data_IF_965448365676
#
_entry.id   IF_965448365676
#
_cell.length_a   1.000
_cell.length_b   1.000
_cell.length_c   1.000
_cell.angle_alpha   90.00
_cell.angle_beta   90.00
_cell.angle_gamma   90.00
#
_symmetry.space_group_name_H-M   'P 1'
#
loop_
_entity.id
_entity.type
_entity.pdbx_description
1 polymer ?
#
# COMPACT_ATOMS: atom_id res chain seq x y z
N UNK A 1 -17.92 8.52 42.16
CA UNK A 1 -16.74 7.99 42.47
C UNK A 1 -17.34 6.22 43.15
N UNK A 2 -17.18 4.77 41.59
CA UNK A 2 -17.54 3.65 42.08
C UNK A 2 -16.54 3.08 41.56
N UNK A 3 -15.52 2.41 42.83
CA UNK A 3 -14.62 1.34 42.53
C UNK A 3 -15.62 0.30 41.96
N UNK A 4 -16.08 0.06 41.07
CA UNK A 4 -17.11 -0.75 40.21
C UNK A 4 -15.52 -1.81 39.17
N UNK A 5 -15.48 -2.87 39.92
CA UNK A 5 -15.21 -3.91 38.94
C UNK A 5 -15.13 -4.25 37.44
N UNK A 6 -14.31 -4.47 36.27
CA UNK A 6 -14.31 -4.23 34.57
C UNK A 6 -15.95 -4.94 34.19
N UNK A 7 -16.52 -5.87 35.05
CA UNK A 7 -17.69 -6.00 34.49
C UNK A 7 -18.60 -5.36 34.82
N UNK A 8 -19.10 -5.48 36.25
CA UNK A 8 -20.03 -3.84 36.63
C UNK A 8 -20.25 -3.11 35.84
N UNK A 9 -18.87 -2.01 35.34
CA UNK A 9 -18.80 -0.88 34.14
C UNK A 9 -19.42 -1.20 33.30
N UNK A 10 -19.02 -2.14 32.49
CA UNK A 10 -19.60 -3.02 30.66
C UNK A 10 -20.85 -3.45 31.41
N UNK A 11 -21.89 -3.68 32.26
CA UNK A 11 -23.10 -4.56 32.80
C UNK A 11 -23.58 -2.95 32.83
N UNK A 12 -23.49 -1.57 33.00
CA UNK A 12 -23.97 -0.45 33.49
C UNK A 12 -24.15 0.58 31.69
N UNK A 13 -22.84 0.17 30.96
CA UNK A 13 -23.55 0.30 29.79
C UNK A 13 -23.83 -0.38 28.83
N UNK A 14 -24.38 -1.56 28.66
CA UNK A 14 -24.71 -2.95 28.62
C UNK A 14 -26.25 -2.55 28.85
N UNK A 15 -26.64 -2.07 29.74
CA UNK A 15 -27.92 -1.77 30.60
C UNK A 15 -28.49 -0.02 30.29
N UNK A 16 -27.76 0.34 29.71
CA UNK A 16 -28.07 2.11 29.13
C UNK A 16 -29.34 1.71 28.56
N UNK A 17 -30.65 2.97 28.75
CA UNK A 17 -32.38 2.78 28.56
C UNK A 17 -31.38 3.54 26.58
N UNK A 18 -30.80 4.30 26.18
CA UNK A 18 -30.60 5.12 25.37
C UNK A 18 -29.54 4.70 24.68
N UNK A 19 -29.04 5.24 23.12
CA UNK A 19 -28.04 5.08 23.18
C UNK A 19 -26.62 6.63 23.53
N UNK A 20 -27.74 7.42 23.79
CA UNK A 20 -27.18 8.84 24.33
C UNK A 20 -26.65 8.91 25.81
N UNK A 21 -27.58 7.74 26.38
CA UNK A 21 -27.14 7.11 27.80
C UNK A 21 -25.49 6.61 27.60
N UNK A 22 -25.66 5.38 26.80
CA UNK A 22 -24.48 4.59 26.74
C UNK A 22 -23.03 5.41 26.37
N UNK A 23 -23.37 6.61 25.48
CA UNK A 23 -22.22 7.37 25.08
C UNK A 23 -21.58 8.06 26.22
N UNK A 24 -22.27 8.45 27.34
CA UNK A 24 -22.19 9.11 28.41
C UNK A 24 -21.70 8.34 29.19
N UNK A 25 -22.08 6.77 29.65
CA UNK A 25 -21.41 5.74 29.93
C UNK A 25 -19.86 5.50 29.72
N UNK A 26 -20.15 4.96 28.22
CA UNK A 26 -18.84 4.97 27.83
C UNK A 26 -17.58 6.09 28.05
N UNK A 27 -17.90 7.51 28.15
CA UNK A 27 -17.00 8.47 28.27
C UNK A 27 -16.61 8.42 29.50
N UNK A 28 -17.75 7.99 30.88
CA UNK A 28 -17.46 7.70 32.12
C UNK A 28 -16.37 6.88 32.04
N UNK A 29 -16.48 5.74 31.51
CA UNK A 29 -15.25 4.08 31.61
C UNK A 29 -14.35 4.69 31.02
N UNK A 30 -13.72 5.10 29.99
CA UNK A 30 -12.93 5.50 29.12
C UNK A 30 -11.64 6.38 30.34
N UNK A 31 -12.86 7.30 30.82
CA UNK A 31 -11.95 8.75 31.71
C UNK A 31 -11.52 7.89 32.78
N UNK A 32 -12.34 7.22 33.92
CA UNK A 32 -11.92 6.94 34.73
C UNK A 32 -10.40 6.01 34.51
N UNK A 33 -10.32 5.34 33.51
CA UNK A 33 -9.12 4.46 33.15
C UNK A 33 -7.67 4.73 31.84
N UNK A 34 -8.12 6.17 31.78
CA UNK A 34 -6.99 6.91 30.76
C UNK A 34 -5.71 6.66 31.33
N UNK A 35 -5.27 6.39 31.90
CA UNK A 35 -3.85 5.87 32.47
C UNK A 35 -3.26 4.69 32.14
N UNK A 36 -1.90 4.41 31.78
CA UNK A 36 -1.38 3.56 30.67
C UNK A 36 -1.63 1.78 31.42
N UNK A 37 -2.30 1.31 30.62
CA UNK A 37 -2.78 -0.34 31.28
C UNK A 37 -4.18 -0.85 31.78
N UNK A 38 -4.73 0.43 32.53
CA UNK A 38 -5.87 0.43 33.25
C UNK A 38 -7.20 0.05 32.68
N UNK A 39 -7.39 0.83 31.87
CA UNK A 39 -8.52 0.58 30.77
C UNK A 39 -8.32 -0.82 30.00
N UNK A 40 -7.11 -1.39 29.80
CA UNK A 40 -7.57 -2.48 29.04
C UNK A 40 -7.45 -3.40 29.45
N UNK A 41 -6.84 -4.14 30.85
CA UNK A 41 -6.54 -5.09 31.95
C UNK A 41 -7.67 -4.98 32.56
N UNK A 42 -8.27 -4.33 33.01
CA UNK A 42 -10.10 -3.87 33.73
C UNK A 42 -11.10 -4.64 32.63
N UNK A 43 -10.86 -4.05 31.58
CA UNK A 43 -12.48 -4.40 30.46
C UNK A 43 -12.17 -5.59 29.91
N UNK A 44 -10.95 -6.09 29.73
CA UNK A 44 -10.46 -7.31 29.07
C UNK A 44 -11.00 -8.37 30.51
N UNK A 45 -10.15 -8.48 31.55
CA UNK A 45 -11.18 -9.39 32.44
C UNK A 45 -12.26 -9.09 32.46
N UNK A 46 -13.36 -8.09 32.58
CA UNK A 46 -14.21 -7.74 32.31
C UNK A 46 -15.08 -8.41 31.16
N UNK A 47 -14.54 -8.69 30.03
CA UNK A 47 -15.12 -8.88 29.30
C UNK A 47 -15.14 -10.64 29.32
N UNK A 48 -13.94 -10.84 29.63
CA UNK A 48 -13.70 -12.23 29.52
C UNK A 48 -14.81 -13.31 30.45
N UNK A 49 -15.47 -12.54 31.70
CA UNK A 49 -16.64 -12.62 32.66
C UNK A 49 -18.13 -12.55 31.65
N UNK A 50 -18.04 -11.84 30.84
CA UNK A 50 -19.07 -11.79 30.46
C UNK A 50 -19.73 -12.99 29.82
N UNK A 51 -20.71 -13.18 29.89
CA UNK A 51 -21.07 -14.37 28.55
C UNK A 51 -21.39 -13.98 27.63
N UNK A 52 -21.23 -15.18 26.35
CA UNK A 52 -21.23 -15.06 24.75
C UNK A 52 -22.68 -13.88 24.22
N UNK A 53 -23.59 -14.46 25.18
CA UNK A 53 -24.81 -13.65 24.71
C UNK A 53 -24.87 -11.78 24.82
N UNK A 54 -24.03 -11.60 26.27
CA UNK A 54 -23.68 -10.48 27.14
C UNK A 54 -22.87 -9.43 25.73
N UNK A 55 -21.75 -10.20 25.14
CA UNK A 55 -20.70 -9.66 24.47
C UNK A 55 -21.30 -9.37 23.18
N UNK A 56 -22.10 -10.57 22.48
CA UNK A 56 -22.91 -9.88 21.10
C UNK A 56 -23.75 -8.74 22.06
N UNK A 57 -24.95 -8.45 22.61
CA UNK A 57 -25.26 -7.72 22.99
C UNK A 57 -24.80 -6.29 22.75
N UNK A 58 -23.44 -6.56 24.34
CA UNK A 58 -22.70 -5.20 24.15
C UNK A 58 -21.91 -4.56 22.15
N UNK A 59 -21.48 -5.77 21.57
CA UNK A 59 -21.24 -5.06 20.46
C UNK A 59 -22.44 -4.70 19.64
N UNK A 60 -23.60 -5.01 19.82
CA UNK A 60 -24.56 -5.16 19.21
C UNK A 60 -24.71 -2.91 19.28
N UNK A 61 -24.82 -2.62 20.78
CA UNK A 61 -24.97 -1.38 21.19
C UNK A 61 -23.80 -1.09 20.89
N UNK A 62 -22.51 -1.30 21.07
CA UNK A 62 -21.43 -0.26 20.30
C UNK A 62 -21.70 -0.02 18.89
N UNK A 63 -22.38 -0.85 18.00
CA UNK A 63 -22.40 -0.62 16.42
C UNK A 63 -23.34 0.37 16.52
N UNK A 64 -24.71 0.40 17.64
CA UNK A 64 -25.58 1.61 17.36
C UNK A 64 -25.12 2.50 17.66
N UNK A 65 -24.09 3.00 18.80
CA UNK A 65 -23.67 4.21 18.98
C UNK A 65 -22.35 4.78 18.10
N UNK A 66 -22.15 3.58 17.46
CA UNK A 66 -21.35 4.16 16.31
C UNK A 66 -21.56 4.39 15.25
N UNK A 67 -23.00 4.59 14.64
CA UNK A 67 -23.47 4.33 13.45
C UNK A 67 -24.37 4.95 13.66
N UNK A 68 -24.99 5.94 14.83
CA UNK A 68 -25.30 7.09 15.07
C UNK A 68 -24.56 8.51 14.90
N UNK A 69 -23.41 8.12 15.97
CA UNK A 69 -22.44 8.56 15.88
C UNK A 69 -21.53 9.40 14.67
N UNK A 70 -21.22 8.37 14.11
CA UNK A 70 -20.23 8.69 12.93
C UNK A 70 -21.25 8.62 11.90
N UNK A 71 -22.42 8.65 11.45
CA UNK A 71 -23.23 9.57 10.33
C UNK A 71 -23.50 11.13 11.20
N UNK A 72 -23.86 11.23 11.90
CA UNK A 72 -23.27 12.77 12.24
C UNK A 72 -21.97 13.28 12.59
N UNK A 73 -21.18 12.76 12.65
CA UNK A 73 -19.50 13.09 12.49
C UNK A 73 -19.04 13.68 10.45
N UNK A 74 -18.96 12.71 10.24
CA UNK A 74 -19.18 12.61 8.56
C UNK A 74 -19.66 14.20 8.27
N UNK A 75 -20.65 14.14 8.36
CA UNK A 75 -22.09 14.83 7.62
C UNK A 75 -21.90 16.29 8.13
N UNK A 76 -20.89 16.39 9.10
CA UNK A 76 -20.69 17.76 10.04
C UNK A 76 -19.17 18.64 8.97
N UNK A 77 -18.43 17.72 8.39
CA UNK A 77 -17.41 18.65 8.10
C UNK A 77 -17.67 18.91 6.32
N UNK A 78 -18.74 19.48 6.02
CA UNK A 78 -19.32 20.19 5.21
C UNK A 78 -19.47 21.78 4.79
N UNK A 79 -20.46 21.89 6.81
CA UNK A 79 -21.09 23.24 7.21
C UNK A 79 -19.67 24.29 8.00
N UNK A 80 -19.42 24.97 7.25
CA UNK A 80 -18.13 25.66 7.63
C UNK A 80 -18.37 26.16 9.02
N UNK A 81 -17.69 26.00 10.25
CA UNK A 81 -17.37 26.47 11.93
C UNK A 81 -17.30 27.87 11.69
N UNK A 82 -18.69 28.84 11.80
CA UNK A 82 -18.19 29.92 12.99
C UNK A 82 -18.27 29.51 14.37
N UNK A 83 -17.04 29.62 14.94
CA UNK A 83 -16.37 29.38 15.77
C UNK A 83 -17.82 30.62 16.85
N UNK A 84 -17.97 29.85 17.55
CA UNK A 84 -18.72 30.39 18.49
C UNK A 84 -19.98 29.46 19.25
N UNK A 85 -19.96 28.42 19.51
CA UNK A 85 -21.15 27.75 19.96
C UNK A 85 -20.33 26.81 21.33
N UNK A 86 -19.78 27.34 22.39
CA UNK A 86 -19.93 26.56 23.22
C UNK A 86 -21.28 25.67 23.68
N UNK A 87 -21.69 24.70 23.70
CA UNK A 87 -22.65 23.92 23.98
C UNK A 87 -22.67 22.62 24.61
N UNK A 88 -22.60 22.75 25.09
CA UNK A 88 -22.81 21.33 26.53
C UNK A 88 -23.10 19.79 26.22
N UNK A 89 -23.00 19.22 24.42
CA UNK A 89 -23.07 18.77 24.06
C UNK A 89 -21.73 17.23 24.05
N UNK A 90 -22.59 15.89 23.98
CA UNK A 90 -21.42 14.79 24.21
C UNK A 90 -20.50 15.26 22.94
N UNK A 91 -18.85 15.31 22.76
CA UNK A 91 -18.26 15.69 21.82
C UNK A 91 -17.65 14.22 21.03
N UNK A 92 -18.68 14.25 19.68
CA UNK A 92 -18.49 12.96 18.96
C UNK A 92 -17.54 12.07 18.42
N UNK A 93 -16.22 13.02 18.84
CA UNK A 93 -14.73 12.38 18.23
C UNK A 93 -14.44 11.35 19.43
N UNK A 94 -14.82 12.41 20.77
CA UNK A 94 -14.38 11.50 21.96
C UNK A 94 -15.37 10.20 22.34
N UNK A 95 -16.65 9.74 21.61
CA UNK A 95 -17.31 8.70 22.00
C UNK A 95 -17.19 7.77 21.03
N UNK A 96 -16.43 8.15 19.58
CA UNK A 96 -16.36 7.12 18.66
C UNK A 96 -14.74 6.86 19.09
N UNK A 97 -14.15 7.14 19.83
CA UNK A 97 -12.38 6.86 20.17
C UNK A 97 -13.01 6.08 21.24
N UNK A 98 -14.03 6.60 22.17
CA UNK A 98 -14.37 5.06 23.43
C UNK A 98 -14.43 3.75 22.69
N UNK A 99 -15.94 3.98 21.73
CA UNK A 99 -15.83 2.53 21.28
C UNK A 99 -15.17 2.07 20.39
N UNK A 100 -13.76 2.60 19.35
CA UNK A 100 -12.90 2.09 19.35
C UNK A 100 -11.82 1.51 20.04
N UNK A 101 -12.03 1.53 21.49
CA UNK A 101 -10.86 1.28 22.47
C UNK A 101 -11.61 0.03 22.65
N UNK A 102 -12.89 0.25 22.90
CA UNK A 102 -13.76 -1.14 23.67
C UNK A 102 -13.65 -2.22 22.37
N UNK A 103 -13.79 -1.52 21.16
CA UNK A 103 -13.89 -3.17 19.82
C UNK A 103 -12.62 -3.35 19.94
N UNK A 104 -11.33 -2.77 20.58
CA UNK A 104 -10.01 -3.12 20.50
C UNK A 104 -10.22 -4.16 21.38
N UNK A 105 -10.79 -3.90 22.51
CA UNK A 105 -10.58 -4.76 23.88
C UNK A 105 -11.32 -6.52 23.42
N UNK A 106 -12.74 -6.05 22.89
CA UNK A 106 -13.40 -7.11 22.60
C UNK A 106 -12.62 -8.06 21.26
N UNK A 107 -11.91 -7.58 20.56
CA UNK A 107 -10.67 -8.55 19.18
C UNK A 107 -9.87 -8.62 20.14
N UNK A 108 -9.13 -8.83 20.77
CA UNK A 108 -8.13 -8.91 21.55
C UNK A 108 -8.14 -9.99 22.38
N UNK A 109 -9.52 -10.31 22.96
CA UNK A 109 -9.62 -11.07 23.88
C UNK A 109 -10.13 -12.60 22.92
N UNK A 110 -10.53 -11.97 21.40
CA UNK A 110 -11.15 -13.60 20.77
C UNK A 110 -9.48 -14.09 20.52
N UNK A 111 -9.71 -15.60 20.56
CA UNK A 111 -8.41 -16.40 20.91
C UNK A 111 -9.07 -17.27 18.92
N UNK A 112 -8.08 -17.19 18.47
CA UNK A 112 -7.83 -17.87 17.25
C UNK A 112 -6.96 -19.11 17.24
N UNK A 113 -6.36 -19.33 18.53
CA UNK A 113 -5.28 -20.52 18.64
C UNK A 113 -5.98 -22.02 19.02
N UNK A 114 -7.26 -21.75 19.51
CA UNK A 114 -7.73 -22.69 20.31
C UNK A 114 -8.83 -23.48 19.34
N UNK A 115 -8.80 -23.29 17.99
CA UNK A 115 -9.62 -23.73 17.25
C UNK A 115 -8.37 -24.74 16.17
N UNK A 116 -8.89 -26.19 16.11
CA UNK A 116 -7.87 -27.19 15.31
C UNK A 116 -8.39 -27.11 13.98
N UNK A 117 -9.81 -26.64 13.96
CA UNK A 117 -10.57 -26.62 12.63
C UNK A 117 -11.06 -25.19 12.01
N UNK A 118 -10.60 -25.25 10.75
CA UNK A 118 -10.65 -23.85 10.16
C UNK A 118 -12.04 -23.37 10.28
N UNK A 119 -13.13 -23.65 10.35
CA UNK A 119 -14.46 -23.57 10.47
C UNK A 119 -15.01 -23.70 11.62
N UNK A 120 -14.45 -23.66 12.68
CA UNK A 120 -14.54 -23.50 14.18
C UNK A 120 -13.71 -22.07 14.53
N UNK A 121 -13.03 -21.68 13.69
CA UNK A 121 -11.89 -20.21 13.97
C UNK A 121 -12.60 -19.16 13.79
N UNK A 122 -13.92 -19.33 13.26
CA UNK A 122 -14.74 -18.34 13.48
C UNK A 122 -16.30 -17.92 13.97
N UNK A 123 -16.43 -18.69 14.95
CA UNK A 123 -17.63 -19.07 15.24
C UNK A 123 -17.77 -18.32 17.03
N UNK A 124 -16.27 -18.04 17.29
CA UNK A 124 -16.52 -17.23 18.45
C UNK A 124 -16.37 -15.82 18.47
N UNK A 125 -16.24 -15.20 17.13
CA UNK A 125 -16.11 -13.62 16.47
C UNK A 125 -17.72 -13.15 16.69
N UNK A 126 -17.88 -12.11 17.74
CA UNK A 126 -19.10 -11.67 17.71
C UNK A 126 -19.37 -11.13 16.22
N UNK A 127 -20.82 -11.56 15.77
CA UNK A 127 -21.17 -10.63 14.67
C UNK A 127 -21.83 -9.45 14.68
N UNK A 128 -22.04 -8.69 15.32
CA UNK A 128 -22.06 -7.06 15.68
C UNK A 128 -20.55 -6.84 15.70
N UNK A 129 -19.41 -7.31 16.10
CA UNK A 129 -18.21 -6.47 15.58
C UNK A 129 -17.86 -6.92 14.70
N UNK A 130 -17.94 -8.05 13.29
CA UNK A 130 -17.82 -7.74 12.26
C UNK A 130 -18.24 -6.72 11.55
N UNK A 131 -19.36 -6.66 11.54
CA UNK A 131 -20.16 -5.01 11.34
C UNK A 131 -19.84 -3.76 11.47
N UNK A 132 -18.87 -3.95 13.14
CA UNK A 132 -18.48 -2.32 13.63
C UNK A 132 -17.44 -2.50 12.06
N UNK A 133 -16.36 -3.64 12.39
CA UNK A 133 -14.90 -2.96 11.77
C UNK A 133 -15.65 -3.00 10.15
N UNK A 134 -16.45 -3.07 9.67
CA UNK A 134 -17.02 -3.28 8.16
C UNK A 134 -17.16 -1.90 7.48
N UNK A 135 -17.77 -1.31 8.79
CA UNK A 135 -18.74 0.15 8.30
C UNK A 135 -17.45 0.84 9.01
N UNK A 136 -16.38 0.74 9.50
CA UNK A 136 -15.15 1.52 9.98
C UNK A 136 -13.77 1.25 8.93
N UNK A 137 -13.64 0.13 8.43
CA UNK A 137 -13.20 -0.33 7.13
C UNK A 137 -13.37 0.66 6.06
N UNK A 138 -14.90 0.80 5.85
CA UNK A 138 -15.38 1.46 4.78
C UNK A 138 -15.20 2.67 4.62
N UNK A 139 -15.13 3.73 5.62
CA UNK A 139 -14.88 5.06 6.00
C UNK A 139 -13.84 5.20 6.10
N UNK A 140 -12.26 4.57 5.97
CA UNK A 140 -11.31 4.96 6.45
C UNK A 140 -10.06 5.81 6.22
N UNK A 141 -10.60 5.66 4.51
CA UNK A 141 -9.91 7.06 3.87
C UNK A 141 -10.43 8.33 4.28
N UNK A 142 -11.95 8.55 4.68
CA UNK A 142 -12.14 9.84 5.28
C UNK A 142 -11.83 10.44 6.23
N UNK A 143 -11.42 9.41 7.45
CA UNK A 143 -11.26 9.52 8.82
C UNK A 143 -9.15 10.51 8.16
N UNK A 144 -9.33 11.46 9.84
CA UNK A 144 -8.57 12.02 10.10
C UNK A 144 -7.99 12.11 11.07
N UNK A 145 -6.61 12.44 11.52
CA UNK A 145 -6.58 12.47 13.36
C UNK A 145 -6.35 11.75 14.47
N UNK A 146 -6.70 11.31 15.36
CA UNK A 146 -6.78 10.44 16.06
C UNK A 146 -7.92 9.52 16.01
N UNK A 147 -8.67 9.47 15.62
CA UNK A 147 -9.90 8.94 15.29
C UNK A 147 -9.56 7.67 14.16
N UNK A 148 -8.58 8.22 12.67
CA UNK A 148 -7.67 7.58 11.55
C UNK A 148 -7.08 6.85 12.42
N UNK A 149 -6.29 7.07 13.23
CA UNK A 149 -5.00 6.17 13.97
C UNK A 149 -5.83 5.04 14.63
N UNK A 150 -6.60 5.44 15.39
CA UNK A 150 -7.25 4.40 15.89
C UNK A 150 -8.06 3.27 15.57
N UNK A 151 -8.80 3.73 14.27
CA UNK A 151 -9.34 2.85 13.63
C UNK A 151 -8.36 1.97 12.49
N UNK A 152 -7.49 2.65 12.20
CA UNK A 152 -5.86 1.93 11.48
C UNK A 152 -5.56 0.91 12.36
N UNK A 153 -5.32 0.74 13.99
CA UNK A 153 -4.68 0.09 14.41
C UNK A 153 -5.81 -0.91 14.36
N UNK A 154 -6.93 -0.74 14.70
CA UNK A 154 -8.19 -1.91 15.05
C UNK A 154 -8.49 -2.91 13.38
N UNK A 155 -8.36 -2.02 12.54
CA UNK A 155 -8.02 -2.89 11.17
C UNK A 155 -7.20 -3.72 11.04
N UNK A 156 -5.94 -3.13 11.15
CA UNK A 156 -4.94 -4.30 11.43
C UNK A 156 -4.55 -4.96 12.46
N UNK A 157 -5.43 -5.04 13.63
CA UNK A 157 -4.70 -6.07 14.63
C UNK A 157 -6.34 -7.27 14.25
N UNK A 158 -7.48 -6.84 13.41
CA UNK A 158 -8.55 -7.30 12.79
C UNK A 158 -8.01 -8.45 11.99
N UNK A 159 -6.78 -7.79 11.08
CA UNK A 159 -6.24 -8.65 9.77
C UNK A 159 -5.41 -9.42 10.49
N UNK A 160 -4.23 -9.11 11.33
CA UNK A 160 -3.24 -9.43 11.49
C UNK A 160 -3.46 -11.19 12.82
N UNK A 161 -4.48 -10.99 13.04
CA UNK A 161 -5.48 -12.09 13.84
C UNK A 161 -6.21 -13.13 12.98
N UNK A 162 -6.58 -12.81 10.95
CA UNK A 162 -6.73 -13.27 10.11
C UNK A 162 -8.49 -13.90 10.51
N UNK A 163 -9.48 -13.00 11.24
CA UNK A 163 -10.62 -12.61 11.24
C UNK A 163 -11.54 -12.50 9.79
N UNK A 164 -12.43 -12.58 9.64
CA UNK A 164 -13.26 -12.50 8.70
C UNK A 164 -13.35 -11.23 7.75
N UNK A 165 -13.95 -11.51 6.94
CA UNK A 165 -14.24 -10.51 6.22
C UNK A 165 -13.18 -8.65 6.07
N UNK A 166 -11.67 -9.28 6.58
CA UNK A 166 -10.54 -8.59 6.42
C UNK A 166 -10.55 -8.15 4.82
N UNK A 167 -10.80 -8.77 3.45
CA UNK A 167 -10.59 -8.36 2.29
C UNK A 167 -11.49 -7.03 2.20
N UNK A 168 -12.59 -7.05 3.14
CA UNK A 168 -13.53 -5.73 2.25
C UNK A 168 -12.83 -4.42 2.89
N UNK A 169 -11.98 -4.59 3.49
CA UNK A 169 -11.16 -2.71 3.78
C UNK A 169 -9.88 -2.98 3.28
N UNK A 170 -9.30 -4.12 2.87
CA UNK A 170 -7.85 -4.36 3.15
C UNK A 170 -7.08 -3.09 1.92
N UNK A 171 -7.81 -3.11 1.02
CA UNK A 171 -7.30 -1.73 -0.28
C UNK A 171 -7.15 -0.61 0.55
N UNK A 172 -8.37 0.03 1.27
CA UNK A 172 -8.61 1.52 2.24
C UNK A 172 -7.81 1.37 3.18
N UNK A 173 -7.13 -0.11 4.42
CA UNK A 173 -6.17 -0.07 4.63
C UNK A 173 -5.05 -0.08 4.69
N UNK A 174 -4.54 -0.90 3.05
CA UNK A 174 -3.37 -0.32 2.27
C UNK A 174 -3.17 0.70 2.35
N UNK A 175 -4.09 1.86 1.19
CA UNK A 175 -4.01 3.14 1.22
C UNK A 175 -3.81 3.92 2.13
N UNK A 176 -4.38 3.99 3.48
CA UNK A 176 -4.56 4.79 4.33
C UNK A 176 -2.85 5.00 4.99
N UNK A 177 -2.20 3.32 4.74
CA UNK A 177 -1.19 2.87 5.74
C UNK A 177 0.40 3.69 4.27
N UNK A 178 -0.13 3.18 3.56
CA UNK A 178 0.70 4.28 2.43
C UNK A 178 1.00 5.70 2.96
N UNK A 179 -0.62 6.64 2.96
CA UNK A 179 -0.29 7.75 2.66
C UNK A 179 0.45 8.09 4.54
N UNK A 180 -0.14 7.95 5.48
CA UNK A 180 0.74 7.47 6.77
C UNK A 180 2.04 7.34 6.97
N UNK A 181 2.63 6.47 6.09
CA UNK A 181 4.63 6.08 5.95
C UNK A 181 4.77 7.51 5.29
N UNK A 182 4.52 8.52 4.59
CA UNK A 182 5.11 9.87 3.69
C UNK A 182 4.80 10.55 4.78
N UNK A 183 3.83 10.90 5.63
CA UNK A 183 3.88 12.12 6.65
C UNK A 183 5.26 12.23 7.56
N UNK A 184 5.66 13.59 7.85
CA UNK A 184 6.66 14.29 8.04
C UNK A 184 7.38 13.56 9.09
N UNK A 185 6.66 13.02 9.90
CA UNK A 185 6.97 12.32 11.03
C UNK A 185 7.10 11.03 11.15
N UNK A 186 6.94 10.26 10.09
CA UNK A 186 6.84 9.02 9.47
C UNK A 186 8.42 7.83 10.10
N UNK A 187 7.66 7.12 10.81
CA UNK A 187 9.14 5.79 11.04
C UNK A 187 9.03 4.43 10.38
N UNK A 188 9.96 4.25 10.58
CA UNK A 188 10.33 2.40 10.48
C UNK A 188 9.06 1.83 10.48
N UNK A 189 8.46 1.73 11.62
CA UNK A 189 6.99 1.32 12.07
C UNK A 189 6.02 1.63 11.07
N UNK A 190 6.03 2.59 10.40
CA UNK A 190 5.08 2.81 9.13
C UNK A 190 5.38 2.15 8.12
N UNK A 191 6.41 2.38 7.59
CA UNK A 191 7.24 1.37 6.35
C UNK A 191 6.70 -0.45 6.74
N UNK A 192 6.74 -0.61 8.04
CA UNK A 192 6.99 -2.30 8.53
C UNK A 192 5.32 -2.58 8.50
N UNK A 193 4.39 -1.52 8.65
CA UNK A 193 3.05 -1.55 8.35
C UNK A 193 2.39 -1.80 7.03
N UNK A 194 3.09 -0.99 6.34
CA UNK A 194 3.13 -1.54 5.08
C UNK A 194 3.31 -2.40 4.21
N UNK A 195 4.68 -3.12 4.68
CA UNK A 195 4.76 -4.21 4.23
C UNK A 195 4.15 -5.20 4.67
N UNK A 196 3.75 -5.20 5.86
CA UNK A 196 2.24 -6.38 5.88
C UNK A 196 1.30 -6.61 5.18
N UNK A 197 0.87 -5.20 4.72
CA UNK A 197 0.00 -5.01 3.78
C UNK A 197 0.13 -5.14 2.56
N UNK A 198 1.72 -5.12 1.59
CA UNK A 198 1.85 -5.37 0.89
C UNK A 198 1.17 -6.50 -0.23
N UNK A 199 0.45 -7.80 0.36
CA UNK A 199 -0.62 -8.37 -0.85
C UNK A 199 -1.53 -7.71 -1.34
N UNK A 200 -2.11 -6.57 -0.72
CA UNK A 200 -3.00 -6.05 -1.34
C UNK A 200 -2.83 -4.84 -2.60
N UNK A 201 -1.43 -5.08 -2.98
CA UNK A 201 -1.20 -3.80 -3.59
C UNK A 201 -1.83 -3.80 -4.77
N UNK A 202 -1.69 -5.06 -5.46
CA UNK A 202 -2.13 -5.57 -6.65
C UNK A 202 -3.80 -4.97 -7.15
N UNK A 203 -4.69 -5.58 -5.75
CA UNK A 203 -5.90 -5.33 -5.89
C UNK A 203 -6.60 -4.24 -5.29
N UNK A 204 -5.50 -3.27 -5.15
CA UNK A 204 -5.47 -1.81 -4.63
C UNK A 204 -5.22 -0.77 -5.46
N UNK A 205 -4.24 -1.46 -6.90
CA UNK A 205 -4.43 -0.85 -8.47
C UNK A 205 -5.34 -1.06 -9.58
N UNK A 206 -5.90 -2.52 -9.03
CA UNK A 206 -7.14 -2.83 -9.76
C UNK A 206 -8.84 -1.75 -10.34
N UNK A 207 -9.08 -1.11 -10.80
CA UNK A 207 -9.89 -0.61 -11.11
C UNK A 207 -10.85 -1.68 -11.46
N UNK A 208 -12.28 -1.83 -10.57
CA UNK A 208 -13.26 -2.91 -11.17
C UNK A 208 -13.76 -2.88 -12.43
N UNK A 209 -13.61 -3.68 -13.57
CA UNK A 209 -14.23 -3.32 -14.59
C UNK A 209 -16.02 -2.89 -14.63
N UNK A 210 -16.06 -1.58 -15.03
CA UNK A 210 -17.56 -1.06 -15.08
C UNK A 210 -18.37 -2.36 -15.17
N UNK A 211 -19.72 -2.68 -14.72
CA UNK A 211 -19.94 -3.91 -14.73
C UNK A 211 -20.93 -3.83 -15.69
N UNK A 212 -20.25 -5.09 -16.72
CA UNK A 212 -20.31 -5.22 -18.18
C UNK A 212 -22.21 -5.68 -18.10
N UNK A 213 -22.95 -4.83 -18.84
CA UNK A 213 -24.22 -4.60 -18.63
C UNK A 213 -24.76 -5.76 -19.58
N UNK A 214 -24.88 -7.25 -18.21
CA UNK A 214 -24.86 -8.45 -19.21
C UNK A 214 -26.62 -8.45 -19.39
N UNK A 215 -26.98 -7.91 -20.31
CA UNK A 215 -28.14 -7.54 -20.79
C UNK A 215 -28.91 -8.99 -20.60
N UNK A 216 -30.09 -8.39 -19.54
CA UNK A 216 -31.22 -9.28 -19.36
C UNK A 216 -32.10 -8.83 -19.84
N UNK A 217 -32.16 -8.96 -21.27
CA UNK A 217 -33.31 -8.73 -22.54
C UNK A 217 -34.40 -8.58 -21.73
N UNK A 218 -34.96 -9.41 -21.14
CA UNK A 218 -36.26 -9.65 -20.26
C UNK A 218 -36.82 -8.42 -19.14
N UNK A 219 -35.95 -7.89 -19.05
CA UNK A 219 -35.87 -6.43 -17.75
C UNK A 219 -36.38 -5.15 -19.28
N UNK A 220 -35.97 -5.13 -20.44
CA UNK A 220 -36.63 -4.30 -21.94
C UNK A 220 -37.69 -4.57 -22.23
N UNK A 221 -38.07 -6.17 -22.74
CA UNK A 221 -39.10 -6.57 -22.89
C UNK A 221 -40.49 -6.62 -21.71
N UNK A 222 -39.74 -6.27 -20.40
CA UNK A 222 -41.03 -5.90 -19.27
C UNK A 222 -41.41 -4.40 -19.57
N UNK A 223 -40.36 -3.85 -19.98
CA UNK A 223 -40.88 -2.66 -19.77
C UNK A 223 -41.64 -2.29 -20.69
N UNK A 224 -41.43 -2.45 -21.90
CA UNK A 224 -42.25 -2.59 -23.06
C UNK A 224 -43.67 -2.66 -22.85
N UNK A 225 -43.50 -4.06 -22.66
CA UNK A 225 -45.03 -4.67 -22.20
C UNK A 225 -45.71 -3.74 -20.88
N UNK A 226 -45.01 -3.22 -20.49
CA UNK A 226 -45.92 -2.36 -19.13
C UNK A 226 -46.37 -0.98 -19.77
N UNK A 227 -45.06 -0.41 -20.52
CA UNK A 227 -46.09 1.13 -21.65
C UNK A 227 -46.69 0.41 -22.34
N UNK A 228 -47.14 -1.03 -23.20
CA UNK A 228 -48.10 -1.00 -23.92
C UNK A 228 -49.32 -1.37 -22.96
N UNK A 229 -49.16 -1.85 -21.94
CA UNK A 229 -50.71 -2.55 -20.92
C UNK A 229 -51.00 -1.07 -20.46
N UNK A 230 -50.14 0.21 -20.51
CA UNK A 230 -50.76 1.39 -20.03
C UNK A 230 -52.10 2.32 -20.90
N UNK A 231 -51.68 1.41 -21.97
CA UNK A 231 -52.47 2.60 -22.97
C UNK A 231 -53.94 1.86 -23.27
N UNK A 232 -54.16 0.42 -22.36
CA UNK A 232 -55.05 0.04 -22.94
C UNK A 232 -56.05 -0.23 -21.03
N UNK A 233 -57.14 0.07 -21.29
CA UNK A 233 -58.18 0.03 -20.24
C UNK A 233 -58.25 0.08 -18.83
N UNK A 234 -59.08 1.52 -19.32
CA UNK A 234 -60.53 1.86 -17.82
C UNK A 234 -60.99 0.30 -18.39
N UNK A 235 -61.44 0.17 -16.76
CA UNK A 235 -62.72 -0.21 -16.40
C UNK A 235 -62.77 -1.44 -15.41
N UNK A 236 -62.63 -1.56 -14.61
CA UNK A 236 -63.63 -2.44 -13.34
C UNK A 236 -62.65 -3.12 -12.28
N UNK A 237 -63.28 -3.42 -10.61
CA UNK A 237 -62.53 -4.40 -9.95
C UNK A 237 -62.89 -5.48 -10.07
N UNK A 238 -63.22 -6.00 -8.45
CA UNK A 238 -62.03 -7.04 -8.11
C UNK A 238 -62.35 -8.31 -7.93
N UNK A 239 -61.02 -9.06 -7.51
CA UNK A 239 -61.46 -10.74 -7.02
C UNK A 239 -60.41 -10.91 -6.31
N UNK A 240 -60.70 -12.24 -5.28
CA UNK A 240 -59.53 -12.69 -4.37
C UNK A 240 -58.83 -13.80 -4.58
N UNK A 241 -57.93 -14.06 -3.39
CA UNK A 241 -57.19 -15.25 -3.05
C UNK A 241 -56.45 -15.66 -4.30
N UNK A 242 -54.96 -16.45 -3.64
CA UNK A 242 -54.71 -17.22 -2.53
C UNK A 242 -52.90 -17.57 -2.79
N UNK A 243 -53.08 -17.91 -2.08
CA UNK A 243 -51.51 -18.34 -1.23
C UNK A 243 -50.53 -18.94 -2.36
N UNK A 244 -49.35 -18.58 -2.31
CA UNK A 244 -47.76 -19.78 -2.63
C UNK A 244 -46.85 -19.04 -1.90
N UNK A 245 -46.79 -20.27 -0.41
CA UNK A 245 -45.18 -20.10 0.05
C UNK A 245 -43.70 -20.87 -0.29
N UNK A 246 -42.81 -20.13 -0.41
CA UNK A 246 -41.46 -20.48 -1.03
C UNK A 246 -40.17 -20.06 -0.01
N UNK A 247 -39.89 -20.46 1.10
CA UNK A 247 -38.43 -19.79 1.68
C UNK A 247 -37.43 -19.51 1.26
N UNK A 248 -36.60 -18.45 1.22
CA UNK A 248 -35.79 -17.64 0.76
C UNK A 248 -34.94 -18.05 2.43
N UNK A 249 -33.50 -18.00 1.80
CA UNK A 249 -32.47 -18.22 3.28
C UNK A 249 -32.40 -16.33 2.91
N UNK A 250 -32.23 -15.65 4.29
CA UNK A 250 -31.49 -15.06 4.70
C UNK A 250 -29.93 -14.14 4.57
N UNK A 251 -30.21 -13.87 2.56
CA UNK A 251 -29.01 -13.35 2.29
C UNK A 251 -28.98 -11.81 3.41
N UNK A 252 -27.51 -12.17 4.57
CA UNK A 252 -27.09 -11.08 4.82
C UNK A 252 -26.92 -9.26 3.74
N UNK A 253 -28.00 -8.75 3.72
CA UNK A 253 -28.27 -7.39 3.22
C UNK A 253 -28.02 -6.60 4.24
N UNK A 254 -26.86 -6.22 4.40
CA UNK A 254 -25.92 -5.22 4.95
C UNK A 254 -26.45 -4.11 4.61
N UNK A 255 -27.79 -3.30 5.03
CA UNK A 255 -28.46 -2.32 4.51
C UNK A 255 -26.74 -0.98 4.93
N UNK A 256 -25.91 -1.12 4.00
CA UNK A 256 -24.68 0.41 4.06
C UNK A 256 -25.88 1.28 3.61
N UNK A 257 -26.44 2.91 4.69
CA UNK A 257 -26.86 3.79 3.59
C UNK A 257 -25.93 4.55 2.56
N UNK A 258 -26.96 4.23 1.38
CA UNK A 258 -26.19 4.98 -0.06
C UNK A 258 -25.09 6.08 -0.39
N UNK A 259 -25.13 6.77 0.72
CA UNK A 259 -24.06 7.99 0.88
C UNK A 259 -22.87 7.05 1.26
N UNK A 260 -22.53 6.20 2.32
CA UNK A 260 -21.34 5.39 3.07
C UNK A 260 -20.79 4.44 1.88
N UNK A 261 -21.47 3.75 0.96
CA UNK A 261 -20.93 3.11 -0.19
C UNK A 261 -20.45 3.67 -1.36
N UNK A 262 -20.48 5.42 -1.40
CA UNK A 262 -20.14 5.84 -2.23
C UNK A 262 -18.70 5.95 -2.11
N UNK A 263 -18.46 6.46 -0.47
CA UNK A 263 -16.92 6.81 -0.23
C UNK A 263 -15.80 5.92 -0.13
N UNK A 264 -15.81 4.74 -0.74
CA UNK A 264 -15.06 3.94 -0.56
C UNK A 264 -15.11 2.98 -2.21
N UNK A 265 -15.91 3.81 -2.83
CA UNK A 265 -15.68 3.05 -4.19
C UNK A 265 -14.67 3.11 -4.83
N UNK A 266 -13.64 2.03 -5.84
CA UNK A 266 -12.76 2.24 -6.54
C UNK A 266 -13.21 3.37 -7.99
N UNK A 267 -12.27 4.47 -7.39
CA UNK A 267 -13.14 5.07 -8.90
C UNK A 267 -10.78 5.42 -9.37
N UNK A 268 -11.23 5.61 -11.03
CA UNK A 268 -10.21 5.96 -11.51
C UNK A 268 -8.82 6.82 -10.85
N UNK A 269 -9.76 7.97 -10.23
CA UNK A 269 -8.94 9.29 -9.13
C UNK A 269 -8.57 8.72 -8.26
N UNK A 270 -9.25 7.85 -7.39
CA UNK A 270 -8.71 7.30 -6.14
C UNK A 270 -7.22 6.28 -6.93
N UNK A 271 -7.29 5.45 -7.77
CA UNK A 271 -5.96 4.88 -8.03
C UNK A 271 -5.11 5.66 -8.47
N UNK A 272 -4.98 6.50 -8.62
CA UNK A 272 -4.09 7.89 -9.51
C UNK A 272 -3.70 8.39 -8.08
N UNK A 273 -4.45 8.70 -7.12
CA UNK A 273 -4.32 9.22 -6.09
C UNK A 273 -2.83 8.43 -5.38
N UNK A 274 -3.33 7.03 -4.88
CA UNK A 274 -2.88 5.91 -4.50
C UNK A 274 -1.47 5.61 -5.25
N UNK A 275 -1.45 5.43 -6.94
CA UNK A 275 -0.24 5.94 -7.88
C UNK A 275 1.15 6.70 -7.75
N UNK A 276 0.16 7.92 -7.30
CA UNK A 276 1.24 9.07 -6.70
C UNK A 276 1.70 8.84 -5.78
N UNK A 277 0.81 8.60 -4.51
CA UNK A 277 1.52 8.44 -3.37
C UNK A 277 2.66 7.01 -3.13
N UNK A 278 2.56 6.14 -3.87
CA UNK A 278 3.10 4.70 -4.33
C UNK A 278 4.76 5.14 -4.56
N UNK A 279 4.45 6.44 -5.67
CA UNK A 279 5.55 6.80 -6.62
C UNK A 279 6.52 7.81 -5.62
N UNK A 280 5.69 8.50 -4.52
CA UNK A 280 6.49 9.74 -4.18
C UNK A 280 7.37 8.41 -2.86
N UNK A 281 6.91 7.03 -2.54
CA UNK A 281 7.58 6.67 -0.99
C UNK A 281 8.82 5.96 -1.71
N UNK A 282 9.49 6.13 -2.89
CA UNK A 282 10.58 6.17 -3.38
C UNK A 282 11.59 7.37 -2.90
N UNK A 283 11.32 8.70 -2.69
CA UNK A 283 11.72 9.78 -2.44
C UNK A 283 11.66 9.49 -0.83
N UNK A 284 11.10 8.75 -0.28
CA UNK A 284 10.98 8.98 1.11
C UNK A 284 12.32 8.06 2.08
N UNK A 285 13.22 8.72 2.71
CA UNK A 285 14.22 8.16 3.07
C UNK A 285 14.12 7.03 4.09
N UNK A 286 13.07 6.93 4.81
CA UNK A 286 12.89 6.14 5.69
C UNK A 286 12.33 4.59 4.81
N UNK A 287 11.91 4.58 3.64
CA UNK A 287 11.79 3.51 2.91
C UNK A 287 13.24 2.37 2.96
N UNK A 288 13.59 2.94 1.97
CA UNK A 288 15.71 2.92 1.94
C UNK A 288 16.41 2.38 3.31
N UNK A 289 15.82 3.19 4.48
CA UNK A 289 16.61 2.77 5.96
C UNK A 289 15.93 1.28 6.02
N UNK A 290 15.49 0.68 5.44
CA UNK A 290 14.90 -0.94 5.91
C UNK A 290 14.73 -2.12 5.07
N UNK A 291 15.40 -3.18 5.40
CA UNK A 291 15.07 -4.17 4.48
C UNK A 291 13.47 -4.59 3.76
N UNK A 292 12.70 -4.26 4.56
CA UNK A 292 11.28 -4.23 4.43
C UNK A 292 10.55 -3.05 3.41
N UNK A 293 11.01 -1.72 3.40
CA UNK A 293 10.86 -0.57 2.53
C UNK A 293 11.89 -0.78 1.05
N UNK A 294 13.02 -1.44 1.28
CA UNK A 294 13.35 -1.76 -0.16
C UNK A 294 11.75 -2.93 -0.82
N UNK A 295 11.86 -4.33 0.21
CA UNK A 295 10.86 -5.21 -0.30
C UNK A 295 9.45 -4.24 -1.17
N UNK A 296 8.95 -3.49 -0.27
CA UNK A 296 7.47 -2.68 -0.53
C UNK A 296 8.25 -2.15 -2.10
N UNK A 297 9.70 -1.31 -2.20
CA UNK A 297 9.39 -0.08 -3.17
C UNK A 297 9.74 -1.29 -4.60
N UNK A 298 10.64 -2.39 -4.66
CA UNK A 298 9.89 -3.22 -5.41
C UNK A 298 9.09 -3.79 -6.01
N UNK A 299 8.41 -4.45 -4.83
CA UNK A 299 6.64 -5.01 -5.97
C UNK A 299 5.99 -3.41 -5.87
N UNK A 300 6.34 -2.90 -5.94
CA UNK A 300 5.53 -0.81 -6.24
C UNK A 300 6.28 -0.66 -7.79
N UNK A 301 6.89 -1.05 -7.55
CA UNK A 301 8.18 -1.23 -9.17
C UNK A 301 8.07 -2.65 -10.07
N UNK A 302 6.73 -2.99 -9.70
CA UNK A 302 6.78 -4.55 -10.13
C UNK A 302 5.26 -3.88 -11.10
N UNK A 303 4.73 -2.87 -10.35
CA UNK A 303 3.52 -2.19 -11.04
C UNK A 303 3.53 -1.53 -12.24
N UNK A 304 3.13 -1.75 -13.41
CA UNK A 304 2.91 -0.96 -14.38
C UNK A 304 2.97 0.50 -14.57
N UNK A 305 1.79 0.36 -13.73
CA UNK A 305 1.20 2.08 -13.96
C UNK A 305 2.33 2.43 -12.94
N UNK A 306 2.68 2.52 -12.27
CA UNK A 306 4.19 2.90 -10.97
C UNK A 306 5.09 3.33 -11.50
N UNK A 307 5.82 2.36 -12.59
CA UNK A 307 7.32 2.26 -13.35
C UNK A 307 7.76 3.46 -13.74
N UNK A 308 7.21 4.18 -14.51
CA UNK A 308 7.60 5.29 -14.77
C UNK A 308 7.85 6.28 -13.80
N UNK A 309 6.50 7.00 -12.62
CA UNK A 309 5.99 7.29 -11.83
C UNK A 309 7.40 7.05 -10.78
N UNK A 310 7.72 6.13 -10.40
CA UNK A 310 8.88 5.88 -9.16
C UNK A 310 10.67 5.85 -9.70
N UNK A 311 10.61 5.66 -11.39
CA UNK A 311 11.81 5.80 -11.96
C UNK A 311 11.97 6.87 -11.63
N UNK A 312 11.03 8.13 -11.60
CA UNK A 312 11.15 9.74 -12.15
C UNK A 312 11.71 10.43 -10.62
N UNK A 313 10.94 9.43 -9.35
CA UNK A 313 11.14 10.10 -8.21
C UNK A 313 13.14 9.31 -7.68
N UNK A 314 13.03 7.92 -8.17
CA UNK A 314 14.61 7.65 -8.16
C UNK A 314 15.27 8.37 -8.90
N UNK A 315 15.47 9.10 -10.14
CA UNK A 315 16.20 10.01 -10.62
C UNK A 315 16.40 11.17 -9.80
N UNK A 316 15.41 11.94 -9.42
CA UNK A 316 15.33 12.95 -8.43
C UNK A 316 16.51 12.58 -7.21
N UNK A 317 16.10 11.38 -6.38
CA UNK A 317 16.25 11.15 -5.28
C UNK A 317 18.19 11.06 -5.33
N UNK A 318 18.55 10.40 -6.71
CA UNK A 318 20.15 9.99 -6.95
C UNK A 318 20.73 11.66 -6.84
N UNK A 319 19.95 12.73 -7.01
CA UNK A 319 20.78 13.94 -7.56
C UNK A 319 21.44 14.31 -5.60
N UNK A 320 20.66 13.95 -4.72
CA UNK A 320 21.01 14.37 -3.25
C UNK A 320 21.47 12.97 -2.39
N UNK A 321 20.58 12.24 -2.52
CA UNK A 321 20.58 10.97 -1.20
C UNK A 321 21.98 10.58 -1.34
N UNK A 322 22.56 9.85 0.30
CA UNK A 322 23.69 9.32 0.34
C UNK A 322 24.28 8.13 -0.65
N UNK A 323 25.61 7.89 -0.16
CA UNK A 323 25.77 6.46 -0.74
C UNK A 323 25.41 5.32 -0.83
N UNK A 324 24.98 5.21 0.80
CA UNK A 324 24.41 3.96 1.37
C UNK A 324 22.28 4.17 0.44
N UNK A 325 22.06 5.06 0.73
CA UNK A 325 20.66 5.14 0.01
C UNK A 325 20.85 4.87 -1.50
N UNK A 326 21.69 5.04 -2.19
CA UNK A 326 22.18 5.02 -4.11
C UNK A 326 22.04 3.56 -3.75
N UNK A 327 22.98 2.81 -3.07
CA UNK A 327 23.30 1.19 -3.21
C UNK A 327 21.80 0.71 -2.76
N UNK A 328 20.87 0.76 -1.92
CA UNK A 328 19.13 0.75 -1.65
C UNK A 328 18.33 0.57 -2.56
N UNK A 329 18.69 1.94 -3.16
CA UNK A 329 18.04 2.28 -4.74
C UNK A 329 18.25 1.18 -5.80
N UNK A 330 19.54 0.80 -5.63
CA UNK A 330 19.91 -0.28 -7.02
C UNK A 330 19.68 -1.75 -6.66
N UNK A 331 19.20 -2.43 -5.47
CA UNK A 331 18.87 -3.34 -4.98
C UNK A 331 17.20 -3.24 -5.16
N UNK A 332 16.61 -2.03 -5.15
CA UNK A 332 14.92 -2.32 -5.39
C UNK A 332 14.92 -2.52 -6.98
N UNK A 333 16.06 -2.06 -7.38
CA UNK A 333 15.69 -2.38 -9.03
C UNK A 333 15.71 -3.87 -9.38
N UNK A 334 17.21 -4.12 -9.09
CA UNK A 334 17.62 -5.74 -9.14
C UNK A 334 16.23 -6.52 -8.96
N UNK A 335 16.22 -6.11 -7.38
CA UNK A 335 14.81 -6.92 -7.41
C UNK A 335 13.36 -7.05 -8.16
N UNK A 336 13.30 -6.03 -8.38
CA UNK A 336 12.29 -5.90 -9.14
C UNK A 336 12.34 -6.52 -10.54
N UNK A 337 13.79 -6.74 -11.06
CA UNK A 337 14.10 -7.24 -12.59
C UNK A 337 13.95 -8.45 -12.25
N UNK A 338 14.43 -9.02 -11.52
CA UNK A 338 14.17 -10.53 -10.58
C UNK A 338 12.88 -11.35 -10.73
N UNK A 339 12.09 -10.43 -10.39
CA UNK A 339 10.71 -10.97 -10.07
C UNK A 339 9.80 -11.14 -11.27
N UNK A 340 10.05 -9.49 -12.28
CA UNK A 340 9.18 -9.78 -13.80
C UNK A 340 10.17 -11.11 -14.31
N UNK A 341 8.76 -11.41 -15.04
CA UNK A 341 8.47 -12.25 -16.21
C UNK A 341 9.45 -11.42 -17.57
N UNK A 342 10.04 -12.01 -18.20
CA UNK A 342 10.50 -11.81 -19.56
C UNK A 342 9.74 -10.85 -20.14
N UNK A 343 8.38 -10.79 -20.26
CA UNK A 343 7.55 -10.53 -21.37
C UNK A 343 7.61 -8.77 -20.79
N UNK A 344 7.81 -9.08 -19.45
CA UNK A 344 7.59 -7.58 -18.80
C UNK A 344 8.46 -6.54 -18.04
N UNK A 345 9.66 -7.28 -18.44
CA UNK A 345 11.12 -6.45 -18.15
C UNK A 345 11.54 -5.39 -18.93
N UNK A 346 10.68 -5.55 -20.13
CA UNK A 346 11.09 -4.22 -21.28
C UNK A 346 11.16 -2.96 -20.48
N UNK A 347 10.10 -2.44 -20.16
CA UNK A 347 9.74 -1.28 -19.63
C UNK A 347 10.95 -0.84 -18.18
N UNK A 348 11.33 -1.73 -17.62
CA UNK A 348 12.14 -1.63 -16.67
C UNK A 348 13.66 -1.27 -17.20
N UNK A 349 14.10 -2.11 -18.09
CA UNK A 349 15.08 -2.42 -18.31
C UNK A 349 15.43 -1.21 -19.76
N UNK A 350 14.63 -1.06 -20.63
CA UNK A 350 14.52 0.61 -21.69
C UNK A 350 14.39 1.59 -21.04
N UNK A 351 13.26 1.72 -20.51
CA UNK A 351 12.67 3.27 -19.56
C UNK A 351 13.52 3.34 -18.17
N UNK A 352 13.80 2.79 -17.32
CA UNK A 352 14.62 2.67 -16.33
C UNK A 352 16.29 2.65 -15.96
N UNK A 353 16.33 1.27 -16.30
CA UNK A 353 17.96 0.94 -16.11
C UNK A 353 19.00 1.63 -16.87
N UNK A 354 18.53 1.45 -18.55
CA UNK A 354 18.88 2.06 -19.62
C UNK A 354 19.32 3.32 -19.68
N UNK A 355 18.06 4.40 -19.39
CA UNK A 355 18.21 5.30 -18.53
C UNK A 355 19.63 6.11 -17.91
N UNK A 356 19.26 5.20 -16.81
CA UNK A 356 20.13 5.36 -16.02
C UNK A 356 21.69 5.47 -16.14
N UNK A 357 22.35 4.35 -17.08
CA UNK A 357 22.68 3.90 -17.30
C UNK A 357 23.79 4.70 -18.65
N UNK A 358 23.03 5.52 -19.51
CA UNK A 358 23.36 6.40 -20.35
C UNK A 358 23.90 7.71 -19.36
N UNK A 359 22.72 8.14 -18.56
CA UNK A 359 22.89 9.15 -18.01
C UNK A 359 24.63 9.30 -17.14
N UNK A 360 24.58 7.97 -16.42
CA UNK A 360 25.97 7.43 -16.00
C UNK A 360 27.30 7.72 -17.05
N UNK A 361 27.08 7.50 -18.45
CA UNK A 361 28.31 8.12 -19.41
C UNK A 361 28.26 9.86 -19.90
N UNK A 362 26.90 10.61 -19.24
CA UNK A 362 26.88 11.87 -19.89
C UNK A 362 27.06 12.67 -19.14
N UNK A 363 26.73 12.61 -17.84
CA UNK A 363 26.70 13.14 -16.54
C UNK A 363 28.15 13.70 -16.62
N UNK A 364 28.24 15.42 -16.15
CA UNK A 364 29.35 16.74 -16.15
C UNK A 364 29.77 16.00 -14.57
N UNK A 365 31.26 15.19 -14.21
CA UNK A 365 31.40 14.95 -12.58
C UNK A 365 31.78 16.05 -11.81
N UNK A 366 32.06 17.46 -12.68
CA UNK A 366 32.34 18.27 -11.96
C UNK A 366 30.92 19.51 -11.70
N UNK A 367 29.96 19.59 -12.09
CA UNK A 367 29.02 20.11 -12.44
C UNK A 367 27.71 19.16 -11.54
N UNK A 368 28.02 18.37 -11.44
CA UNK A 368 27.06 17.11 -10.83
C UNK A 368 27.68 16.04 -9.79
N UNK A 369 29.05 16.35 -9.63
CA UNK A 369 29.79 15.70 -8.54
C UNK A 369 28.52 14.38 -7.64
N UNK A 370 27.58 14.90 -6.99
CA UNK A 370 27.03 14.28 -5.91
C UNK A 370 26.28 12.86 -6.94
N UNK A 371 25.43 13.24 -8.08
CA UNK A 371 24.66 12.53 -8.83
C UNK A 371 25.75 11.69 -9.63
N UNK A 372 26.80 12.07 -10.17
CA UNK A 372 27.82 11.13 -10.74
C UNK A 372 28.35 9.94 -10.17
N UNK A 373 28.56 10.40 -8.59
CA UNK A 373 29.18 9.51 -7.47
C UNK A 373 27.75 8.34 -6.90
N UNK A 374 26.85 8.47 -6.51
CA UNK A 374 25.34 8.49 -6.67
C UNK A 374 24.74 7.06 -7.95
N UNK A 375 25.28 7.55 -9.42
CA UNK A 375 25.07 6.99 -10.17
C UNK A 375 26.51 6.07 -10.24
N UNK A 376 27.60 5.93 -10.19
CA UNK A 376 28.31 5.20 -9.61
C UNK A 376 28.42 3.97 -8.86
N UNK A 377 27.74 4.47 -7.65
CA UNK A 377 27.65 3.59 -6.65
C UNK A 377 26.22 2.33 -6.90
N UNK A 378 25.26 3.42 -7.23
CA UNK A 378 24.44 2.47 -7.90
C UNK A 378 24.69 1.40 -9.18
N UNK A 379 25.00 1.57 -10.11
CA UNK A 379 25.73 0.39 -11.32
C UNK A 379 26.81 -0.60 -11.01
N UNK A 380 27.92 0.05 -9.87
CA UNK A 380 28.25 -0.76 -9.38
C UNK A 380 27.92 -1.62 -8.45
N UNK A 381 26.59 -1.71 -7.84
CA UNK A 381 25.56 -2.88 -7.42
C UNK A 381 25.12 -3.94 -8.29
N UNK A 382 24.80 -3.08 -9.44
CA UNK A 382 24.18 -3.83 -10.67
C UNK A 382 24.98 -4.79 -11.17
N UNK A 383 26.05 -4.03 -11.38
CA UNK A 383 27.57 -5.12 -11.72
C UNK A 383 27.56 -5.87 -10.95
N UNK A 384 27.29 -6.06 -9.63
CA UNK A 384 28.17 -6.85 -8.84
C UNK A 384 26.83 -8.45 -9.05
N UNK A 385 25.85 -8.33 -9.78
CA UNK A 385 24.84 -9.32 -10.48
C UNK A 385 25.51 -9.82 -11.89
N UNK A 386 26.25 -9.63 -12.31
CA UNK A 386 27.06 -9.99 -13.36
C UNK A 386 26.44 -11.80 -12.95
N UNK A 387 27.11 -12.58 -12.55
CA UNK A 387 27.08 -13.29 -11.70
C UNK A 387 25.87 -14.51 -12.21
N UNK A 388 24.68 -13.70 -12.62
CA UNK A 388 23.57 -14.46 -12.93
C UNK A 388 23.33 -13.87 -14.56
N UNK A 389 23.29 -15.32 -14.95
CA UNK A 389 23.71 -15.36 -16.79
C UNK A 389 22.49 -14.54 -17.83
N UNK A 390 21.04 -14.86 -17.41
CA UNK A 390 20.35 -13.12 -18.04
C UNK A 390 20.84 -11.98 -17.59
N UNK A 391 21.09 -11.35 -16.49
CA UNK A 391 21.24 -10.42 -15.98
C UNK A 391 22.26 -9.70 -16.47
N UNK A 392 23.70 -10.35 -16.99
CA UNK A 392 24.83 -10.09 -17.63
C UNK A 392 24.67 -10.33 -18.97
N UNK A 393 23.93 -10.93 -19.65
CA UNK A 393 23.36 -10.50 -20.98
C UNK A 393 21.86 -9.21 -21.66
N UNK A 394 21.26 -9.27 -20.36
CA UNK A 394 20.55 -7.48 -20.41
C UNK A 394 21.80 -6.59 -20.22
N UNK A 395 22.33 -6.38 -19.20
CA UNK A 395 23.44 -5.37 -18.80
C UNK A 395 24.76 -5.40 -20.27
N UNK A 396 24.74 -6.53 -20.86
CA UNK A 396 25.68 -6.21 -22.04
C UNK A 396 24.81 -5.58 -23.54
N UNK A 397 23.08 -6.12 -23.45
CA UNK A 397 22.43 -5.78 -24.40
C UNK A 397 21.93 -3.77 -24.32
N UNK A 398 22.00 -3.98 -22.96
CA UNK A 398 21.64 -2.45 -22.78
C UNK A 398 22.78 -0.97 -22.73
N UNK A 399 24.04 -1.50 -22.11
CA UNK A 399 24.91 -0.60 -22.79
C UNK A 399 25.62 -0.74 -24.36
N UNK A 400 25.10 -1.68 -25.31
CA UNK A 400 25.78 -1.60 -26.38
C UNK A 400 25.18 -1.03 -27.57
N UNK A 401 24.05 -0.39 -27.49
CA UNK A 401 23.58 1.14 -28.33
C UNK A 401 24.54 2.58 -28.26
N UNK A 402 25.06 2.86 -27.02
CA UNK A 402 25.93 3.71 -26.29
C UNK A 402 27.61 3.36 -26.10
N UNK A 403 27.26 2.55 -24.94
CA UNK A 403 28.91 2.63 -24.58
C UNK A 403 29.86 2.50 -25.75
N UNK A 404 30.35 1.78 -26.41
CA UNK A 404 30.97 2.21 -27.89
C UNK A 404 31.06 3.10 -28.33
N UNK A 405 30.59 3.85 -28.60
CA UNK A 405 30.60 5.25 -29.13
C UNK A 405 31.00 6.32 -28.18
N UNK A 406 30.61 5.94 -27.11
CA UNK A 406 30.65 7.17 -25.73
C UNK A 406 32.00 7.05 -25.33
N UNK A 407 32.62 6.07 -25.40
CA UNK A 407 34.66 5.73 -25.74
C UNK A 407 35.01 6.48 -26.64
N UNK A 408 34.60 7.33 -27.70
CA UNK A 408 35.16 8.17 -29.04
C UNK A 408 34.63 9.54 -29.03
N UNK A 409 34.15 9.97 -28.10
CA UNK A 409 33.36 11.12 -28.19
C UNK A 409 34.31 12.21 -28.10
N UNK A 410 34.26 13.68 -28.51
CA UNK A 410 35.06 14.60 -28.78
C UNK A 410 35.29 14.94 -26.91
N UNK A 411 34.30 14.76 -26.50
CA UNK A 411 34.24 15.28 -24.72
C UNK A 411 34.97 14.48 -23.97
N UNK A 412 36.21 14.69 -23.38
CA UNK A 412 36.91 13.64 -22.16
C UNK A 412 36.08 13.57 -21.20
N UNK A 413 35.19 14.26 -20.78
CA UNK A 413 34.36 13.38 -18.77
C UNK A 413 33.73 12.48 -20.14
N UNK A 414 32.57 12.85 -20.78
CA UNK A 414 32.09 11.63 -21.36
C UNK A 414 32.97 10.31 -21.59
N UNK A 415 33.72 10.28 -22.22
CA UNK A 415 35.13 9.54 -22.75
C UNK A 415 35.53 8.49 -21.28
N UNK A 416 36.02 9.52 -19.85
CA UNK A 416 36.52 9.31 -19.04
C UNK A 416 35.19 8.18 -18.18
N UNK A 417 34.12 8.67 -18.14
CA UNK A 417 32.29 7.86 -17.72
C UNK A 417 32.55 6.66 -18.34
N UNK A 418 32.35 6.35 -19.37
CA UNK A 418 32.31 5.39 -20.20
C UNK A 418 33.46 4.57 -20.11
N UNK A 419 34.85 5.16 -19.73
CA UNK A 419 35.85 3.80 -19.71
C UNK A 419 35.97 3.51 -18.24
N UNK A 420 35.23 4.22 -17.31
CA UNK A 420 34.97 3.73 -15.52
C UNK A 420 33.46 2.60 -15.97
N UNK A 421 32.87 3.08 -16.63
CA UNK A 421 31.76 1.83 -16.62
C UNK A 421 32.33 0.41 -17.46
N UNK A 422 33.24 0.91 -18.21
CA UNK A 422 33.68 -0.27 -19.17
C UNK A 422 34.43 -1.34 -18.30
N UNK A 423 35.53 -0.78 -17.53
CA UNK A 423 36.23 -1.29 -16.29
C UNK A 423 35.35 -1.83 -15.35
N UNK A 424 34.36 -1.16 -14.83
CA UNK A 424 33.78 -1.60 -13.46
C UNK A 424 32.54 -2.95 -13.72
N UNK A 425 32.45 -2.63 -15.16
CA UNK A 425 31.55 -3.91 -15.57
C UNK A 425 32.12 -4.68 -16.28
N UNK A 426 33.63 -5.01 -15.98
CA UNK A 426 34.34 -6.09 -16.65
C UNK A 426 33.97 -7.54 -16.15
N UNK A 427 33.78 -8.82 -16.64
CA UNK A 427 33.62 -8.62 -18.29
C UNK A 427 32.75 -8.57 -18.36
N UNK A 428 31.88 -7.40 -19.75
CA UNK A 428 30.67 -7.50 -20.38
C UNK A 428 30.33 -8.05 -21.41
N UNK A 429 29.77 -9.32 -20.88
CA UNK A 429 29.60 -10.33 -21.98
C UNK A 429 27.65 -10.50 -22.26
N UNK A 430 27.56 -11.02 -23.24
CA UNK A 430 26.18 -11.61 -22.96
C UNK A 430 26.76 -13.34 -23.30
N UNK A 431 25.97 -14.20 -22.44
CA UNK A 431 26.43 -15.21 -21.99
C UNK A 431 25.17 -16.45 -22.86
N UNK A 432 24.30 -16.03 -23.66
CA UNK A 432 23.93 -16.16 -24.77
C UNK A 432 24.20 -16.24 -25.87
N UNK A 433 25.41 -15.87 -26.53
CA UNK A 433 26.13 -15.26 -27.32
C UNK A 433 27.40 -16.89 -27.54
N UNK A 434 27.85 -17.26 -28.90
CA UNK A 434 28.82 -18.22 -28.28
C UNK A 434 30.07 -18.05 -28.49
N UNK A 435 31.15 -19.07 -28.26
CA UNK A 435 32.43 -18.45 -27.60
C UNK A 435 33.01 -17.46 -28.02
N UNK A 436 32.82 -17.85 -29.99
CA UNK A 436 33.51 -16.66 -30.85
C UNK A 436 33.29 -15.58 -30.89
N UNK A 437 32.12 -15.22 -30.90
CA UNK A 437 30.96 -13.83 -30.81
C UNK A 437 31.70 -13.24 -29.25
N UNK A 438 31.69 -13.63 -28.48
CA UNK A 438 32.31 -13.71 -26.68
C UNK A 438 33.75 -13.19 -27.19
N UNK A 439 34.61 -14.16 -27.56
CA UNK A 439 35.88 -13.74 -27.64
C UNK A 439 36.42 -12.47 -28.51
N UNK A 440 35.41 -12.19 -29.14
CA UNK A 440 35.35 -11.23 -30.22
C UNK A 440 34.70 -9.78 -29.58
N UNK A 441 33.90 -9.53 -28.62
CA UNK A 441 33.43 -8.94 -27.72
C UNK A 441 34.94 -8.33 -26.50
N UNK A 442 35.32 -9.56 -26.39
CA UNK A 442 36.84 -9.32 -24.78
C UNK A 442 37.76 -8.71 -26.05
N UNK A 443 38.09 -9.21 -27.54
CA UNK A 443 39.07 -8.58 -27.82
C UNK A 443 38.56 -7.13 -28.41
N UNK A 444 37.61 -6.76 -28.79
CA UNK A 444 36.96 -5.18 -28.24
C UNK A 444 37.40 -4.13 -27.31
N UNK A 445 37.13 -4.90 -26.20
CA UNK A 445 36.50 -4.47 -24.92
C UNK A 445 38.52 -3.96 -24.55
N UNK A 446 39.32 -4.96 -25.01
CA UNK A 446 41.05 -4.47 -24.83
C UNK A 446 41.30 -3.79 -25.56
N UNK A 447 41.01 -3.80 -26.85
CA UNK A 447 41.14 -2.73 -28.24
C UNK A 447 41.21 -1.33 -27.35
N UNK A 448 39.81 -1.33 -26.76
CA UNK A 448 39.05 -0.10 -26.08
C UNK A 448 40.35 0.21 -24.59
N UNK A 449 40.50 -0.64 -23.85
CA UNK A 449 41.38 -0.20 -22.77
C UNK A 449 42.50 0.20 -23.28
N UNK A 450 43.11 -0.21 -24.55
CA UNK A 450 44.59 -0.22 -24.88
C UNK A 450 43.84 1.36 -25.30
N UNK A 451 43.35 1.57 -25.81
CA UNK A 451 43.21 2.84 -26.79
C UNK A 451 43.16 3.89 -25.49
N UNK A 452 42.93 3.14 -24.27
CA UNK A 452 42.00 4.10 -22.89
C UNK A 452 43.20 4.69 -22.63
N UNK A 453 44.66 4.10 -22.47
CA UNK A 453 45.99 4.18 -21.66
C UNK A 453 46.54 5.19 -22.25
N UNK A 454 46.46 5.26 -23.92
CA UNK A 454 46.80 6.32 -24.69
C UNK A 454 46.01 8.05 -24.80
N UNK A 455 44.89 7.69 -24.42
CA UNK A 455 44.27 8.84 -25.06
C UNK A 455 44.56 10.30 -24.80
N UNK A 456 44.10 11.01 -25.65
CA UNK A 456 44.72 12.18 -25.46
C UNK A 456 44.79 13.04 -24.35
N UNK A 457 43.65 12.96 -23.62
CA UNK A 457 43.27 13.91 -21.98
C UNK A 457 43.78 13.04 -20.79
N UNK A 458 44.48 13.15 -20.22
CA UNK A 458 45.26 13.00 -18.88
C UNK A 458 43.81 12.00 -18.09
N UNK A 459 43.27 12.96 -17.48
CA UNK A 459 41.84 12.72 -17.06
C UNK A 459 41.21 10.98 -17.35
N UNK A 460 41.27 10.83 -18.43
CA UNK A 460 41.00 9.56 -19.18
C UNK A 460 41.80 8.35 -19.02
N UNK A 461 43.49 8.84 -19.26
CA UNK A 461 44.02 7.82 -18.93
C UNK A 461 44.54 7.59 -17.73
N UNK A 462 44.30 8.17 -16.34
CA UNK A 462 44.45 7.78 -15.16
C UNK A 462 43.12 7.21 -14.88
N UNK A 463 41.99 6.97 -15.53
CA UNK A 463 40.55 6.13 -15.16
C UNK A 463 41.04 5.32 -15.49
N UNK A 464 41.52 5.16 -16.95
CA UNK A 464 42.02 3.66 -17.57
C UNK A 464 43.09 2.85 -17.02
N UNK A 465 44.06 3.57 -16.29
CA UNK A 465 45.16 3.01 -15.20
C UNK A 465 44.05 2.03 -14.16
N UNK A 466 43.84 3.12 -13.56
CA UNK A 466 42.87 2.57 -12.29
C UNK A 466 42.37 1.75 -12.74
N UNK A 467 41.05 1.64 -13.52
CA UNK A 467 40.66 0.55 -13.94
C UNK A 467 41.00 -1.05 -14.94
N UNK A 468 42.24 -0.65 -15.33
CA UNK A 468 42.76 -2.05 -15.77
C UNK A 468 43.72 -2.26 -14.63
N UNK A 469 44.18 -1.68 -13.96
CA UNK A 469 44.68 -1.85 -12.48
C UNK A 469 44.25 -3.21 -11.35
N UNK A 470 42.56 -2.60 -11.36
CA UNK A 470 41.56 -3.34 -10.97
C UNK A 470 41.09 -4.80 -11.40
N UNK A 471 41.25 -4.47 -12.74
CA UNK A 471 41.11 -5.92 -13.57
C UNK A 471 42.09 -6.72 -13.54
N UNK A 472 43.09 -6.37 -13.23
CA UNK A 472 44.59 -7.37 -13.14
C UNK A 472 44.58 -7.77 -11.96
N UNK A 473 44.00 -7.49 -11.26
CA UNK A 473 44.07 -7.77 -9.24
C UNK A 473 43.12 -9.04 -8.92
N UNK A 474 41.95 -8.85 -9.62
CA UNK A 474 40.94 -9.68 -9.77
C UNK A 474 41.38 -10.91 -9.97
#
# INVERSE_FOLDING_TARGET
>A
MLNTGGKEALLLVLNSATEEDAAKYLLSLCSQYEYRGGLHNTVTEGLIELREEQREKLCKLLGSVLNTVLSHFITQEDQNPSRDDEEDGVNSESVLLCVLRLAMCCVRIIDVNNSEEQDKKHHNVPHNLIKIIVVLGGVLEVLEGPLCSATVALCEEWSLKGLPHSHLFSRQLFTVLVRLSLETNAKKTDVKRVFQQRHCLSAALSVAPPAQDTGNNNNREIRDNIAARRSNIVGSAPGDTEHATAAAGEDVAVGCGSSVAAAGAVTEETVEKLVTALCACFASPVYLSSDEGVKVLADVMLQRSCTAGCHSSAKQLLTRCSKGEAKKLAQVYFRAWRALSTDNRKALEEDCLQDLMYRSTTVDPVAAHKLTGNLATFLHVLHGHQKLPAFATMLQRKYNPFLWRSLNYANASVRRNAMRILCDAYPLEDLSMSLEEREQHLIRTHNALTAGLTDTCPVVRVQTIQGVCRILHT
#
